data_IF_851230243220
#
_entry.id   IF_851230243220
#
_cell.length_a   1.000
_cell.length_b   1.000
_cell.length_c   1.000
_cell.angle_alpha   90.00
_cell.angle_beta   90.00
_cell.angle_gamma   90.00
#
_symmetry.space_group_name_H-M   'P 1'
#
loop_
_entity.id
_entity.type
_entity.pdbx_description
1 polymer ?
#
# COMPACT_ATOMS: atom_id res chain seq x y z
N UNK A 1 26.94 -11.64 1.45
CA UNK A 1 26.41 -13.64 1.82
C UNK A 1 27.45 -14.56 1.35
N UNK A 2 28.37 -14.66 0.52
CA UNK A 2 29.35 -15.03 -0.24
C UNK A 2 30.43 -15.26 1.43
N UNK A 3 30.72 -14.49 1.59
CA UNK A 3 31.81 -14.28 3.10
C UNK A 3 31.55 -15.20 4.38
N UNK A 4 29.81 -15.20 4.84
CA UNK A 4 29.07 -15.57 5.71
C UNK A 4 28.94 -17.31 5.62
N UNK A 5 29.00 -17.68 4.42
CA UNK A 5 29.33 -18.92 3.76
C UNK A 5 30.54 -19.33 3.80
N UNK A 6 31.68 -18.87 4.02
CA UNK A 6 32.99 -18.99 4.16
C UNK A 6 33.21 -19.76 5.60
N UNK A 7 32.82 -18.39 6.40
CA UNK A 7 32.79 -18.66 8.09
C UNK A 7 32.48 -19.98 8.27
N UNK A 8 30.73 -20.37 7.77
CA UNK A 8 30.69 -21.91 8.01
C UNK A 8 31.13 -22.45 7.31
N UNK A 9 31.75 -22.78 6.61
CA UNK A 9 32.41 -24.16 6.11
C UNK A 9 33.68 -24.54 6.95
N UNK A 10 34.40 -23.38 7.33
CA UNK A 10 35.59 -23.23 8.00
C UNK A 10 35.42 -24.05 9.62
N UNK A 11 34.60 -23.67 10.11
CA UNK A 11 33.72 -24.16 11.47
C UNK A 11 33.29 -25.38 11.24
N UNK A 12 32.78 -25.94 10.26
CA UNK A 12 32.52 -27.31 9.74
C UNK A 12 33.80 -28.15 9.60
N UNK A 13 34.96 -27.89 8.88
CA UNK A 13 36.09 -28.37 8.90
C UNK A 13 37.09 -28.39 10.07
N UNK A 14 36.67 -27.64 10.69
CA UNK A 14 37.38 -27.60 12.56
C UNK A 14 36.74 -28.49 13.22
N UNK A 15 35.56 -29.05 13.14
CA UNK A 15 35.20 -30.49 13.95
C UNK A 15 34.86 -31.75 13.22
N UNK A 16 36.32 -31.92 12.85
CA UNK A 16 36.73 -33.58 12.40
C UNK A 16 36.06 -34.33 13.67
N UNK A 17 35.43 -35.06 13.52
CA UNK A 17 35.12 -36.40 14.50
C UNK A 17 36.72 -37.20 14.18
N UNK A 18 36.68 -38.08 15.16
CA UNK A 18 37.67 -39.31 15.59
C UNK A 18 37.05 -40.40 16.00
N UNK A 19 37.32 -41.99 15.90
CA UNK A 19 36.51 -42.53 16.11
C UNK A 19 36.37 -42.65 17.96
N UNK A 20 34.99 -42.59 18.85
CA UNK A 20 34.56 -42.30 20.01
C UNK A 20 34.97 -41.34 20.45
N UNK A 21 35.20 -40.15 20.41
CA UNK A 21 34.85 -38.88 20.95
C UNK A 21 35.60 -37.40 19.88
N UNK A 22 34.65 -36.41 20.24
CA UNK A 22 34.91 -35.22 19.52
C UNK A 22 36.58 -34.45 20.48
N UNK A 23 37.30 -34.43 19.46
CA UNK A 23 38.75 -34.16 19.54
C UNK A 23 39.63 -32.92 19.21
N UNK A 24 38.46 -31.60 19.83
CA UNK A 24 38.09 -30.17 19.01
C UNK A 24 39.72 -29.88 19.14
N UNK A 25 40.28 -29.05 18.19
CA UNK A 25 41.27 -28.30 17.71
C UNK A 25 41.44 -27.05 18.79
N UNK A 26 41.67 -26.80 19.94
CA UNK A 26 41.47 -26.14 20.72
C UNK A 26 42.12 -24.55 20.40
N UNK A 27 43.08 -24.65 19.47
CA UNK A 27 43.70 -23.65 18.88
C UNK A 27 42.62 -22.89 17.42
N UNK A 28 42.33 -23.67 16.99
CA UNK A 28 41.06 -23.52 15.61
C UNK A 28 40.36 -23.11 16.21
N UNK A 29 39.60 -23.46 17.26
CA UNK A 29 38.59 -23.03 17.77
C UNK A 29 38.57 -21.42 18.63
N UNK A 30 40.04 -21.37 19.41
CA UNK A 30 40.30 -20.25 19.66
C UNK A 30 40.36 -19.14 18.75
N UNK A 31 40.91 -19.42 17.69
CA UNK A 31 40.45 -18.58 16.25
C UNK A 31 39.75 -18.10 15.79
N UNK A 32 38.60 -19.25 15.54
CA UNK A 32 37.40 -18.89 15.35
C UNK A 32 36.25 -17.68 15.90
N UNK A 33 36.85 -18.14 17.23
CA UNK A 33 35.91 -17.57 18.22
C UNK A 33 36.51 -16.18 18.00
N UNK A 34 37.17 -15.80 18.20
CA UNK A 34 38.17 -15.02 17.67
C UNK A 34 37.51 -13.63 16.82
N UNK A 35 37.26 -14.47 15.34
CA UNK A 35 36.69 -14.56 14.41
C UNK A 35 35.13 -13.80 14.47
N UNK A 36 34.40 -14.71 15.29
CA UNK A 36 33.08 -15.07 15.05
C UNK A 36 32.74 -13.31 16.53
N UNK A 37 33.83 -12.98 17.56
CA UNK A 37 33.81 -11.79 18.48
C UNK A 37 34.00 -10.61 17.18
N UNK A 38 34.61 -10.65 16.22
CA UNK A 38 34.75 -9.48 15.54
C UNK A 38 33.62 -8.83 14.80
N UNK A 39 33.27 -10.45 14.17
CA UNK A 39 32.16 -10.12 12.82
C UNK A 39 31.22 -9.76 14.14
N UNK A 40 30.62 -10.53 15.47
CA UNK A 40 29.48 -9.76 15.86
C UNK A 40 29.15 -8.33 16.34
N UNK A 41 30.84 -7.56 16.60
CA UNK A 41 30.98 -6.55 16.89
C UNK A 41 30.48 -5.48 15.66
N UNK A 42 31.43 -5.71 14.18
CA UNK A 42 30.56 -5.07 13.31
C UNK A 42 28.67 -5.21 12.78
N UNK A 43 28.50 -6.62 13.02
CA UNK A 43 27.01 -6.21 13.26
C UNK A 43 26.06 -5.24 13.98
N UNK A 44 27.07 -5.15 15.31
CA UNK A 44 26.53 -4.25 16.29
C UNK A 44 26.27 -3.14 15.87
N UNK A 45 27.39 -2.74 14.85
CA UNK A 45 27.70 -1.27 14.93
C UNK A 45 27.01 -1.37 13.69
N UNK A 46 26.90 -2.13 12.46
CA UNK A 46 25.77 -2.10 11.52
C UNK A 46 24.19 -1.79 11.73
N UNK A 47 23.70 -2.38 13.05
CA UNK A 47 22.55 -2.63 13.32
C UNK A 47 21.98 -1.08 14.23
N UNK A 48 23.43 -0.71 14.63
CA UNK A 48 23.44 1.04 15.39
C UNK A 48 23.30 1.73 14.25
N UNK A 49 24.02 1.76 13.21
CA UNK A 49 23.97 2.81 11.94
C UNK A 49 22.90 2.51 11.28
N UNK A 50 22.11 1.32 11.53
CA UNK A 50 20.94 1.05 10.27
C UNK A 50 19.66 1.23 10.80
N UNK A 51 19.84 2.14 11.47
CA UNK A 51 18.28 2.89 11.79
C UNK A 51 17.75 3.89 10.94
N UNK A 52 17.09 3.15 9.88
CA UNK A 52 16.77 4.34 9.06
C UNK A 52 15.06 4.68 9.40
N UNK A 53 15.17 5.84 9.42
CA UNK A 53 13.96 6.54 10.53
C UNK A 53 12.48 5.94 9.02
N UNK A 54 12.92 6.29 7.89
CA UNK A 54 11.73 5.81 6.66
C UNK A 54 12.55 4.56 5.79
N UNK A 55 12.09 3.39 5.49
CA UNK A 55 12.98 2.51 4.21
C UNK A 55 12.03 2.64 3.36
N UNK A 56 10.75 2.69 3.13
CA UNK A 56 9.65 3.08 2.28
C UNK A 56 8.91 4.01 2.55
N UNK A 57 7.87 4.31 0.94
CA UNK A 57 6.72 4.80 1.42
C UNK A 57 5.71 3.65 1.52
N UNK A 58 4.24 3.91 1.77
CA UNK A 58 3.14 3.40 1.95
C UNK A 58 2.75 3.12 0.45
N UNK A 59 2.70 2.19 -0.25
CA UNK A 59 2.05 2.29 -1.54
C UNK A 59 1.03 2.89 -1.89
N UNK A 60 0.87 3.84 -2.70
CA UNK A 60 -0.72 4.15 -2.62
C UNK A 60 -1.75 3.35 -2.79
N UNK A 61 -2.82 3.40 -1.94
CA UNK A 61 -3.80 2.42 -1.61
C UNK A 61 -4.35 2.54 -3.02
N UNK A 62 -4.62 0.99 -3.98
CA UNK A 62 -5.53 0.76 -5.17
C UNK A 62 -6.42 1.84 -5.27
N UNK A 63 -5.89 2.65 -6.44
CA UNK A 63 -7.15 3.50 -7.02
C UNK A 63 -7.98 2.69 -7.37
N UNK A 64 -9.06 3.69 -8.06
CA UNK A 64 -10.17 3.49 -8.70
C UNK A 64 -9.69 2.82 -9.85
N UNK A 65 -8.70 3.10 -10.45
CA UNK A 65 -8.20 2.03 -11.42
C UNK A 65 -7.52 0.79 -11.51
N UNK A 66 -7.29 0.07 -10.36
CA UNK A 66 -6.48 -1.18 -10.13
C UNK A 66 -7.21 -2.44 -10.56
N UNK A 67 -8.36 -2.23 -11.06
CA UNK A 67 -8.82 -3.58 -11.34
C UNK A 67 -9.31 -3.34 -12.74
N UNK A 68 -8.78 -3.95 -13.78
CA UNK A 68 -9.03 -4.13 -14.98
C UNK A 68 -10.36 -3.17 -15.48
N UNK A 69 -10.99 -2.86 -15.69
CA UNK A 69 -12.62 -2.40 -16.17
C UNK A 69 -12.09 -3.30 -17.72
N UNK A 70 -13.17 -4.95 -17.85
CA UNK A 70 -13.59 -4.98 -18.67
C UNK A 70 -14.36 -4.98 -19.21
N UNK A 71 -14.23 -3.98 -20.41
CA UNK A 71 -15.43 -3.23 -20.94
C UNK A 71 -16.52 -3.61 -21.09
N UNK A 72 -17.41 -3.13 -20.41
CA UNK A 72 -18.92 -3.34 -20.49
C UNK A 72 -19.18 -2.80 -22.36
N UNK A 73 -19.84 -3.42 -23.04
CA UNK A 73 -20.17 -2.79 -24.78
C UNK A 73 -20.89 -1.54 -24.53
N UNK A 74 -20.28 -0.33 -24.75
CA UNK A 74 -20.49 1.05 -24.45
C UNK A 74 -22.16 0.67 -25.50
N UNK A 75 -23.22 1.04 -24.71
CA UNK A 75 -23.89 1.32 -25.47
C UNK A 75 -24.38 2.68 -25.50
N UNK A 76 -24.85 3.47 -27.12
CA UNK A 76 -24.72 4.82 -27.43
C UNK A 76 -24.90 5.78 -25.68
N UNK A 77 -26.49 4.77 -25.91
CA UNK A 77 -26.87 6.33 -24.81
C UNK A 77 -26.43 6.34 -23.35
N UNK A 78 -25.33 5.11 -23.28
CA UNK A 78 -24.99 5.14 -21.84
C UNK A 78 -23.50 6.54 -21.99
N UNK A 79 -23.16 6.93 -23.24
CA UNK A 79 -22.19 7.72 -23.13
C UNK A 79 -22.26 8.69 -23.88
N UNK A 80 -23.63 8.88 -24.29
CA UNK A 80 -24.22 10.52 -24.04
C UNK A 80 -24.79 11.01 -23.11
N UNK A 81 -24.81 10.41 -21.74
CA UNK A 81 -25.44 10.19 -20.41
C UNK A 81 -23.83 10.74 -19.76
N UNK A 82 -22.40 10.16 -19.44
CA UNK A 82 -21.42 10.15 -19.42
C UNK A 82 -21.07 11.91 -19.97
N UNK A 83 -20.98 11.77 -21.21
CA UNK A 83 -20.37 12.81 -22.11
C UNK A 83 -20.80 14.27 -20.96
N UNK A 84 -22.78 14.01 -21.11
CA UNK A 84 -23.43 15.33 -20.20
C UNK A 84 -22.84 15.56 -18.37
N UNK A 85 -22.41 14.05 -18.06
CA UNK A 85 -22.19 14.44 -16.67
C UNK A 85 -20.72 14.98 -16.29
N UNK A 86 -19.85 14.72 -17.58
CA UNK A 86 -18.35 15.16 -17.87
C UNK A 86 -18.53 16.77 -18.07
N UNK A 87 -19.34 17.41 -18.97
CA UNK A 87 -19.39 18.31 -19.10
C UNK A 87 -20.10 19.23 -17.75
N UNK A 88 -20.92 18.55 -17.31
CA UNK A 88 -21.61 19.32 -15.63
C UNK A 88 -20.46 19.32 -14.89
N UNK A 89 -19.46 18.51 -14.96
CA UNK A 89 -18.26 18.54 -14.11
C UNK A 89 -17.34 19.32 -14.32
N UNK A 90 -17.08 19.78 -15.74
CA UNK A 90 -16.17 20.82 -15.87
C UNK A 90 -16.99 22.99 -15.67
N UNK A 91 -18.36 22.46 -15.38
CA UNK A 91 -18.75 24.37 -14.87
C UNK A 91 -18.54 24.22 -12.95
N UNK A 92 -18.08 25.41 -13.31
CA UNK A 92 -17.30 25.91 -11.78
C UNK A 92 -18.24 26.00 -11.14
N UNK A 93 -19.68 26.12 -11.78
CA UNK A 93 -20.96 26.54 -10.68
C UNK A 93 -21.38 25.27 -10.68
N UNK A 94 -21.37 24.10 -11.12
CA UNK A 94 -22.05 22.80 -10.56
C UNK A 94 -21.33 22.06 -9.14
N UNK A 95 -21.63 21.96 -8.59
CA UNK A 95 -20.92 21.46 -7.26
C UNK A 95 -20.90 19.84 -7.30
N UNK A 96 -22.71 19.83 -7.68
CA UNK A 96 -23.29 18.26 -7.26
C UNK A 96 -24.16 17.70 -8.52
N UNK A 97 -23.96 16.50 -9.05
CA UNK A 97 -24.33 15.85 -9.90
C UNK A 97 -25.13 14.42 -9.08
N UNK A 98 -26.07 14.20 -9.15
CA UNK A 98 -26.64 13.08 -8.37
C UNK A 98 -27.07 12.21 -10.27
N UNK A 99 -27.53 10.97 -10.08
CA UNK A 99 -27.73 10.16 -11.33
C UNK A 99 -28.66 9.40 -10.20
N UNK A 100 -29.92 9.12 -10.64
CA UNK A 100 -31.01 7.72 -10.01
C UNK A 100 -31.55 7.29 -11.25
N UNK A 101 -32.16 5.90 -10.94
CA UNK A 101 -32.34 4.78 -11.53
C UNK A 101 -33.38 3.85 -11.21
N UNK A 102 -33.74 2.93 -11.61
CA UNK A 102 -33.96 1.55 -11.61
C UNK A 102 -32.86 0.67 -11.20
N UNK A 103 -32.98 -0.13 -9.68
CA UNK A 103 -32.03 -1.07 -9.93
C UNK A 103 -31.25 -2.11 -11.07
N UNK A 104 -30.07 -2.26 -11.01
CA UNK A 104 -29.72 -3.00 -12.13
C UNK A 104 -29.34 -2.04 -13.40
N UNK A 105 -29.74 -0.97 -13.77
CA UNK A 105 -29.79 -0.35 -15.05
C UNK A 105 -27.90 -0.07 -14.90
N UNK A 106 -27.44 -0.46 -14.09
CA UNK A 106 -25.91 0.39 -14.08
C UNK A 106 -25.70 1.59 -13.47
N UNK A 107 -26.31 2.73 -12.87
CA UNK A 107 -25.89 3.54 -12.29
C UNK A 107 -24.39 3.53 -11.48
N UNK A 108 -24.50 2.28 -11.01
CA UNK A 108 -22.35 2.32 -10.39
C UNK A 108 -21.68 2.06 -11.17
N UNK A 109 -21.96 1.64 -12.06
CA UNK A 109 -21.70 1.31 -13.16
C UNK A 109 -20.88 2.64 -14.06
N UNK A 110 -22.04 3.28 -14.62
CA UNK A 110 -21.75 4.51 -14.70
C UNK A 110 -20.61 5.78 -14.32
N UNK A 111 -20.75 5.81 -12.56
CA UNK A 111 -20.31 6.91 -11.89
C UNK A 111 -18.99 5.94 -11.86
N UNK A 112 -18.66 4.96 -11.70
CA UNK A 112 -16.90 4.47 -12.40
C UNK A 112 -16.89 4.57 -13.22
N UNK A 113 -17.34 4.97 -14.71
CA UNK A 113 -16.60 5.57 -15.89
C UNK A 113 -16.08 6.99 -16.15
N UNK A 114 -17.33 7.56 -15.03
CA UNK A 114 -17.30 9.24 -14.89
C UNK A 114 -15.36 8.89 -14.60
N UNK A 115 -15.67 8.79 -13.16
CA UNK A 115 -14.80 8.61 -11.95
C UNK A 115 -13.44 8.02 -12.66
N UNK A 116 -13.21 7.04 -13.56
CA UNK A 116 -12.35 7.12 -14.14
C UNK A 116 -11.54 8.44 -15.42
N UNK A 117 -12.72 8.44 -16.26
CA UNK A 117 -12.35 9.30 -17.35
C UNK A 117 -12.24 10.81 -16.76
N UNK A 118 -12.58 11.32 -15.04
CA UNK A 118 -12.36 12.71 -14.62
C UNK A 118 -10.65 12.57 -14.06
N UNK A 119 -10.19 11.32 -13.58
CA UNK A 119 -9.01 10.82 -13.57
C UNK A 119 -7.76 11.03 -14.25
N UNK A 120 -8.44 10.20 -15.59
CA UNK A 120 -7.67 10.38 -17.39
C UNK A 120 -7.41 11.85 -17.56
N UNK A 121 -8.60 12.45 -17.73
CA UNK A 121 -8.37 13.73 -17.93
C UNK A 121 -7.91 15.08 -17.04
N UNK A 122 -7.77 14.41 -15.87
CA UNK A 122 -7.02 15.83 -14.62
C UNK A 122 -8.11 16.46 -14.40
N UNK A 123 -9.18 16.75 -14.33
CA UNK A 123 -10.80 17.74 -13.70
C UNK A 123 -9.93 17.74 -12.91
N UNK A 124 -9.85 16.98 -12.17
CA UNK A 124 -9.43 17.22 -10.36
C UNK A 124 -8.25 16.90 -9.78
N UNK A 125 -7.46 17.87 -8.62
CA UNK A 125 -6.71 17.03 -8.53
C UNK A 125 -6.25 15.28 -7.86
N UNK A 126 -7.59 15.55 -7.39
CA UNK A 126 -7.77 14.20 -6.52
C UNK A 126 -9.16 13.61 -6.93
N UNK A 127 -9.40 12.45 -7.18
CA UNK A 127 -10.70 11.75 -7.70
C UNK A 127 -10.84 10.57 -6.84
N UNK A 128 -12.00 10.54 -5.70
CA UNK A 128 -11.93 9.43 -4.34
C UNK A 128 -13.56 8.89 -4.81
N UNK A 129 -13.78 7.69 -4.33
CA UNK A 129 -15.18 6.38 -4.63
C UNK A 129 -15.04 6.32 -3.36
N UNK A 130 -16.24 6.69 -2.42
CA UNK A 130 -16.71 5.61 -1.37
C UNK A 130 -18.00 5.04 -1.43
N UNK A 131 -18.48 3.95 -0.74
CA UNK A 131 -19.67 3.45 -0.93
C UNK A 131 -20.61 3.66 0.64
N UNK A 132 -21.84 4.09 0.06
CA UNK A 132 -22.61 4.65 1.65
C UNK A 132 -23.66 3.47 1.63
N UNK A 133 -23.85 2.96 2.72
CA UNK A 133 -24.60 1.82 2.95
C UNK A 133 -26.23 2.35 3.71
N UNK A 134 -27.19 1.84 3.50
CA UNK A 134 -28.59 2.38 3.91
C UNK A 134 -28.22 3.22 5.42
N UNK A 135 -27.66 2.02 6.62
CA UNK A 135 -27.49 2.64 7.66
C UNK A 135 -25.31 3.43 7.66
N UNK A 136 -25.76 4.34 7.77
CA UNK A 136 -24.60 5.25 7.03
C UNK A 136 -23.57 5.74 8.06
N UNK A 137 -22.66 4.51 8.36
CA UNK A 137 -21.55 5.08 9.49
C UNK A 137 -20.63 6.17 8.69
N UNK A 138 -21.16 7.36 9.74
CA UNK A 138 -20.56 8.57 8.91
C UNK A 138 -19.08 8.67 9.49
N UNK A 139 -18.80 7.93 10.55
CA UNK A 139 -16.96 7.90 11.27
C UNK A 139 -16.32 7.27 10.00
N UNK A 140 -17.02 6.30 9.71
CA UNK A 140 -16.45 5.07 9.00
C UNK A 140 -16.04 5.66 7.57
N UNK A 141 -17.20 6.27 6.78
CA UNK A 141 -16.97 6.93 5.52
C UNK A 141 -15.86 8.36 5.51
N UNK A 142 -16.25 9.26 6.43
CA UNK A 142 -15.27 9.96 6.28
C UNK A 142 -13.86 10.12 6.63
N UNK A 143 -13.49 8.66 7.80
CA UNK A 143 -12.54 7.95 7.95
C UNK A 143 -11.65 7.55 6.26
N UNK A 144 -12.85 6.83 5.85
CA UNK A 144 -12.19 6.07 4.26
C UNK A 144 -11.65 7.00 3.16
N UNK A 145 -12.90 8.51 3.32
CA UNK A 145 -12.54 9.11 2.34
C UNK A 145 -11.32 10.12 2.86
N UNK A 146 -10.69 10.24 4.33
CA UNK A 146 -9.70 11.55 4.32
C UNK A 146 -8.25 9.84 3.87
N UNK A 147 -8.42 8.75 4.42
CA UNK A 147 -7.40 7.90 4.24
C UNK A 147 -7.06 7.83 2.41
N UNK A 148 -8.18 7.85 1.34
CA UNK A 148 -8.03 7.86 0.26
C UNK A 148 -7.30 9.39 -0.55
N UNK A 149 -8.11 10.40 0.55
CA UNK A 149 -7.44 11.88 0.36
C UNK A 149 -6.03 12.06 0.81
N UNK A 150 -5.70 11.10 1.67
CA UNK A 150 -4.77 11.35 2.15
C UNK A 150 -4.32 12.25 3.67
N UNK A 151 -5.94 12.80 4.24
CA UNK A 151 -5.94 13.75 5.50
C UNK A 151 -5.79 12.98 6.43
N UNK A 152 -5.51 13.78 7.35
CA UNK A 152 -5.63 13.49 8.96
C UNK A 152 -6.44 14.31 9.68
N UNK A 153 -7.41 13.20 10.57
CA UNK A 153 -8.42 14.32 11.05
C UNK A 153 -7.50 14.68 12.57
N UNK A 154 -7.79 16.11 13.12
CA UNK A 154 -7.12 16.20 14.46
C UNK A 154 -8.09 15.64 15.68
N UNK A 155 -9.39 15.54 15.36
CA UNK A 155 -10.45 15.20 16.38
C UNK A 155 -10.85 13.69 15.86
N UNK A 156 -10.66 12.99 16.34
CA UNK A 156 -11.44 11.50 16.40
C UNK A 156 -12.86 11.40 16.68
N UNK A 157 -13.13 12.03 17.78
CA UNK A 157 -14.84 12.43 18.24
C UNK A 157 -15.79 12.77 17.57
N UNK A 158 -16.68 12.08 17.48
CA UNK A 158 -17.83 12.34 16.46
C UNK A 158 -18.34 13.92 16.78
N UNK A 159 -18.46 14.73 17.36
CA UNK A 159 -18.36 16.31 17.85
C UNK A 159 -17.31 16.94 17.07
N UNK A 160 -15.78 16.61 17.19
CA UNK A 160 -15.25 17.07 16.35
C UNK A 160 -15.01 17.03 14.68
N UNK A 161 -15.85 16.47 14.34
CA UNK A 161 -16.24 16.06 12.84
C UNK A 161 -17.30 17.05 12.19
N UNK A 162 -17.03 17.19 10.97
CA UNK A 162 -17.95 17.84 10.42
C UNK A 162 -19.41 16.92 10.20
N UNK A 163 -20.77 17.34 10.55
CA UNK A 163 -21.51 16.64 10.42
C UNK A 163 -22.08 16.60 9.34
#
# INVERSE_FOLDING_TARGET
>A
MEEASKFFEVEKKANHSCFNGSCPNLKSQYQLSREAKKRARVVVEIQGDGKFKRVSYRAPLPGIGSVPFKGHEALESRMITLDEIMEALRDAHVNIVGVWGMAGVGNTTLMKQVAKQAEEEKLFDKVVMAYISSTPELKKIQGELADMLGLKFEEKSEMGRAA
#
